data_IF_487943083116
#
_entry.id   IF_487943083116
#
_cell.length_a   1.000
_cell.length_b   1.000
_cell.length_c   1.000
_cell.angle_alpha   90.00
_cell.angle_beta   90.00
_cell.angle_gamma   90.00
#
_symmetry.space_group_name_H-M   'P 1'
#
loop_
_entity.id
_entity.type
_entity.pdbx_description
1 polymer ?
#
# COMPACT_ATOMS: atom_id res chain seq x y z
N UNK A 1 16.23 -20.96 7.44
CA UNK A 1 15.39 -20.09 7.06
C UNK A 1 15.79 -18.93 7.17
N UNK A 2 16.20 -17.74 6.11
CA UNK A 2 16.78 -17.00 5.78
C UNK A 2 16.28 -16.07 6.60
N UNK A 3 16.74 -14.92 7.83
CA UNK A 3 16.03 -13.89 8.44
C UNK A 3 14.86 -13.07 7.49
N UNK A 4 15.64 -12.94 6.34
CA UNK A 4 14.75 -12.05 5.53
C UNK A 4 12.90 -13.01 5.70
N UNK A 5 12.72 -14.33 5.46
CA UNK A 5 11.69 -14.77 4.79
C UNK A 5 10.99 -15.09 6.94
N UNK A 6 11.67 -14.57 7.51
CA UNK A 6 10.65 -14.78 8.85
C UNK A 6 10.50 -13.08 8.70
N UNK A 7 11.43 -12.04 8.44
CA UNK A 7 10.83 -10.87 8.19
C UNK A 7 9.04 -10.15 7.12
N UNK A 8 9.22 -11.32 6.22
CA UNK A 8 7.95 -10.92 5.81
C UNK A 8 6.98 -11.86 6.13
N UNK A 9 7.17 -12.88 6.31
CA UNK A 9 5.69 -13.46 7.41
C UNK A 9 5.22 -12.99 8.88
N UNK A 10 6.44 -11.94 9.31
CA UNK A 10 5.88 -11.14 10.16
C UNK A 10 4.97 -10.00 9.97
N UNK A 11 5.29 -9.12 8.76
CA UNK A 11 4.69 -8.17 8.43
C UNK A 11 3.32 -8.46 7.50
N UNK A 12 3.37 -10.09 6.80
CA UNK A 12 2.30 -10.25 6.43
C UNK A 12 1.41 -11.07 7.60
N UNK A 13 1.83 -11.39 8.12
CA UNK A 13 0.67 -11.29 9.74
C UNK A 13 -0.17 -10.40 9.93
N UNK A 14 0.93 -9.18 10.33
CA UNK A 14 0.33 -7.77 10.74
C UNK A 14 -0.55 -7.21 10.01
N UNK A 15 -0.68 -7.64 8.39
CA UNK A 15 -1.58 -7.23 7.82
C UNK A 15 -2.80 -7.78 7.86
N UNK A 16 -2.63 -9.28 7.43
CA UNK A 16 -3.91 -10.29 7.71
C UNK A 16 -4.65 -10.01 9.08
N UNK A 17 -4.30 -9.33 10.12
CA UNK A 17 -4.58 -8.95 11.43
C UNK A 17 -5.45 -7.88 11.41
N UNK A 18 -4.85 -6.91 10.76
CA UNK A 18 -5.15 -5.87 10.04
C UNK A 18 -6.68 -5.51 9.09
N UNK A 19 -6.39 -6.40 7.99
CA UNK A 19 -7.69 -6.68 7.17
C UNK A 19 -8.49 -7.62 8.35
N UNK A 20 -8.32 -8.73 9.10
CA UNK A 20 -9.10 -8.85 9.72
C UNK A 20 -9.84 -8.58 11.12
N UNK A 21 -9.42 -7.60 11.73
CA UNK A 21 -9.46 -6.22 12.19
C UNK A 21 -10.51 -5.33 11.97
N UNK A 22 -10.03 -4.78 10.89
CA UNK A 22 -11.01 -4.08 9.56
C UNK A 22 -12.58 -5.04 9.20
N UNK A 23 -12.50 -6.17 8.98
CA UNK A 23 -13.72 -6.85 8.68
C UNK A 23 -14.41 -7.06 9.94
N UNK A 24 -14.06 -7.37 11.03
CA UNK A 24 -14.83 -7.32 12.17
C UNK A 24 -14.96 -5.67 13.00
N UNK A 25 -14.73 -4.42 12.24
CA UNK A 25 -15.30 -3.10 12.64
C UNK A 25 -17.35 -3.74 12.95
N UNK A 26 -17.52 -3.45 13.70
CA UNK A 26 -19.16 -3.54 14.42
C UNK A 26 -18.98 -1.45 13.34
N UNK A 27 -19.66 -1.48 12.49
CA UNK A 27 -20.32 -0.12 12.15
C UNK A 27 -22.05 -0.29 11.82
N UNK A 28 -22.08 0.24 12.53
CA UNK A 28 -23.69 0.46 13.12
C UNK A 28 -24.36 1.87 12.04
N UNK A 29 -24.71 1.93 10.37
CA UNK A 29 -25.22 2.74 10.06
C UNK A 29 -26.45 3.53 10.24
N UNK A 30 -27.24 4.53 10.33
CA UNK A 30 -28.19 4.96 10.37
C UNK A 30 -28.54 5.28 12.21
N UNK A 31 -27.16 5.34 12.85
CA UNK A 31 -27.78 6.33 13.72
C UNK A 31 -27.08 7.29 14.23
N UNK A 32 -25.82 7.72 13.20
CA UNK A 32 -25.32 9.03 13.06
C UNK A 32 -25.26 9.41 11.60
N UNK A 33 -25.91 10.33 11.09
CA UNK A 33 -25.55 11.23 10.03
C UNK A 33 -24.60 12.17 9.69
N UNK A 34 -23.90 12.27 8.70
CA UNK A 34 -22.84 14.07 8.65
C UNK A 34 -24.34 14.99 8.98
N UNK A 35 -23.23 16.06 9.27
CA UNK A 35 -23.66 17.78 9.61
C UNK A 35 -24.41 18.01 8.82
N UNK A 36 -24.73 18.30 7.42
CA UNK A 36 -25.46 19.04 6.52
C UNK A 36 -26.66 18.46 6.52
N UNK A 37 -27.45 17.23 6.08
CA UNK A 37 -28.52 16.68 6.19
C UNK A 37 -28.97 15.83 7.33
N UNK A 38 -27.88 15.39 8.15
CA UNK A 38 -28.53 14.11 9.27
C UNK A 38 -29.77 14.76 10.03
N UNK A 39 -29.55 15.93 10.74
CA UNK A 39 -31.36 16.00 11.05
C UNK A 39 -32.55 16.39 10.09
N UNK A 40 -32.36 16.06 8.93
CA UNK A 40 -33.37 16.08 8.20
C UNK A 40 -33.71 14.36 7.92
N UNK A 41 -32.55 13.60 7.53
CA UNK A 41 -32.86 11.89 7.79
C UNK A 41 -33.48 11.51 9.37
N UNK A 42 -32.75 11.98 10.51
CA UNK A 42 -33.58 11.66 11.56
C UNK A 42 -34.84 12.29 11.51
N UNK A 43 -35.32 13.12 11.29
CA UNK A 43 -37.17 13.32 10.79
C UNK A 43 -37.63 12.73 10.05
N UNK A 44 -36.78 12.25 8.94
CA UNK A 44 -37.88 11.05 8.52
C UNK A 44 -37.99 10.00 8.15
N UNK A 45 -36.68 9.47 9.61
CA UNK A 45 -37.13 8.35 10.37
C UNK A 45 -38.00 8.28 11.12
N UNK A 46 -38.24 9.58 12.04
CA UNK A 46 -39.08 9.56 13.07
C UNK A 46 -40.50 9.53 12.37
N UNK A 47 -40.73 10.31 11.71
CA UNK A 47 -42.21 10.78 11.25
C UNK A 47 -42.92 9.34 9.88
N UNK A 48 -41.88 9.03 9.29
CA UNK A 48 -42.27 8.82 8.00
C UNK A 48 -41.60 6.98 7.71
N UNK A 49 -40.72 6.69 8.58
CA UNK A 49 -39.76 5.50 8.29
C UNK A 49 -39.44 4.65 9.91
N UNK A 50 -40.33 5.08 10.84
CA UNK A 50 -40.25 4.51 12.34
C UNK A 50 -40.50 2.62 12.06
N UNK A 51 -41.04 2.26 11.28
CA UNK A 51 -41.73 1.01 11.51
C UNK A 51 -39.98 0.20 10.51
N UNK A 52 -39.41 0.65 9.83
CA UNK A 52 -38.63 0.40 9.15
C UNK A 52 -36.92 0.51 9.73
N UNK A 53 -37.37 1.02 10.59
CA UNK A 53 -35.98 1.74 11.49
C UNK A 53 -36.10 0.58 12.85
N UNK A 54 -37.24 0.46 13.21
CA UNK A 54 -37.73 -1.00 14.47
C UNK A 54 -37.02 -2.30 14.03
N UNK A 55 -37.41 -2.42 12.64
CA UNK A 55 -37.07 -3.58 11.95
C UNK A 55 -35.38 -3.52 11.83
N UNK A 56 -34.64 -2.73 11.16
CA UNK A 56 -33.50 -2.79 11.27
C UNK A 56 -32.83 -2.69 12.68
N UNK A 57 -33.19 -2.17 13.87
CA UNK A 57 -32.42 -2.12 15.20
C UNK A 57 -32.66 -4.07 16.18
N UNK A 58 -34.37 -4.18 15.77
CA UNK A 58 -34.67 -5.01 16.32
C UNK A 58 -33.70 -6.22 15.41
N UNK A 59 -33.41 -6.66 14.58
CA UNK A 59 -32.64 -7.44 13.81
C UNK A 59 -33.53 -8.88 13.51
N UNK A 60 -34.86 -8.82 13.86
CA UNK A 60 -35.71 -9.77 14.19
C UNK A 60 -36.53 -10.29 12.76
N UNK A 61 -36.08 -9.67 11.57
CA UNK A 61 -36.91 -9.66 10.23
C UNK A 61 -36.38 -11.71 10.03
N UNK A 62 -37.17 -12.47 10.19
CA UNK A 62 -36.84 -14.19 9.44
C UNK A 62 -36.61 -14.04 7.84
N UNK A 63 -34.99 -14.41 7.34
CA UNK A 63 -34.50 -14.47 6.58
C UNK A 63 -35.33 -15.49 5.09
N UNK A 64 -36.89 -16.34 5.73
CA UNK A 64 -38.04 -16.58 4.82
C UNK A 64 -38.56 -15.23 4.46
N UNK A 65 -38.78 -14.36 4.91
CA UNK A 65 -40.20 -13.33 4.92
C UNK A 65 -39.26 -11.88 4.45
N UNK A 66 -37.91 -12.12 4.15
CA UNK A 66 -37.25 -10.89 3.11
C UNK A 66 -37.65 -9.86 1.76
N UNK A 67 -38.17 -11.10 1.34
CA UNK A 67 -38.97 -10.90 0.38
C UNK A 67 -40.52 -10.15 0.09
N UNK A 68 -41.25 -10.19 1.74
CA UNK A 68 -41.83 -8.85 1.51
C UNK A 68 -41.63 -7.95 1.73
N UNK A 69 -40.56 -7.16 2.14
CA UNK A 69 -39.78 -6.05 2.06
C UNK A 69 -38.72 -5.68 1.29
N UNK A 70 -37.83 -6.41 0.92
CA UNK A 70 -36.29 -6.11 0.43
C UNK A 70 -36.09 -7.23 -0.92
N UNK A 71 -36.94 -7.82 -1.44
CA UNK A 71 -36.33 -8.74 -2.70
C UNK A 71 -37.06 -7.57 -3.90
N UNK A 72 -37.68 -7.07 -3.77
CA UNK A 72 -38.55 -6.13 -4.66
C UNK A 72 -37.57 -4.96 -5.03
N UNK A 73 -36.49 -4.92 -4.36
CA UNK A 73 -36.02 -3.81 -3.95
C UNK A 73 -34.53 -3.68 -4.76
N UNK A 74 -34.34 -5.13 -4.96
CA UNK A 74 -33.26 -5.76 -6.09
C UNK A 74 -32.17 -5.99 -4.89
N UNK A 75 -32.25 -6.33 -3.40
CA UNK A 75 -31.46 -6.46 -2.45
C UNK A 75 -31.75 -8.07 -1.96
N UNK A 76 -30.12 -8.42 -1.87
CA UNK A 76 -30.10 -10.49 -1.47
C UNK A 76 -30.62 -10.35 0.28
N UNK A 77 -31.04 -11.27 0.45
CA UNK A 77 -31.43 -11.78 1.85
C UNK A 77 -30.07 -11.42 3.13
N UNK A 78 -29.49 -10.85 2.56
CA UNK A 78 -28.33 -10.61 4.10
C UNK A 78 -28.36 -8.92 4.17
N UNK A 79 -29.44 -8.05 3.42
CA UNK A 79 -29.23 -6.61 3.26
C UNK A 79 -30.99 -6.29 3.57
N UNK A 80 -31.55 -7.82 4.41
CA UNK A 80 -32.78 -7.51 4.30
C UNK A 80 -33.37 -6.20 5.11
N UNK A 81 -32.71 -5.78 6.22
CA UNK A 81 -33.11 -4.96 7.24
C UNK A 81 -32.42 -3.46 7.46
N UNK A 82 -31.35 -3.60 6.43
CA UNK A 82 -30.67 -2.41 5.86
C UNK A 82 -31.79 -1.29 4.78
N UNK A 83 -31.48 -2.29 3.43
CA UNK A 83 -32.47 -1.63 2.25
C UNK A 83 -33.33 -1.06 2.59
N UNK A 84 -34.67 -1.81 3.21
CA UNK A 84 -35.96 -1.23 3.29
C UNK A 84 -35.65 0.58 3.93
N UNK A 85 -35.17 0.40 5.01
CA UNK A 85 -34.80 1.40 5.43
C UNK A 85 -34.15 2.90 4.91
N UNK A 86 -33.31 2.25 4.01
CA UNK A 86 -32.40 3.24 2.81
C UNK A 86 -33.46 3.56 2.33
N UNK A 87 -34.00 2.61 1.87
CA UNK A 87 -34.90 3.14 0.61
C UNK A 87 -36.31 4.12 1.13
N UNK A 88 -36.63 3.70 1.74
CA UNK A 88 -37.47 4.41 2.74
C UNK A 88 -37.22 5.97 3.30
N UNK A 89 -36.03 6.55 3.53
CA UNK A 89 -35.46 7.49 3.53
C UNK A 89 -34.91 8.12 2.69
N UNK A 90 -34.95 7.64 1.40
CA UNK A 90 -33.90 8.25 0.05
C UNK A 90 -36.13 8.41 -0.40
N UNK A 91 -36.72 7.98 -0.37
CA UNK A 91 -38.06 8.01 -0.81
C UNK A 91 -38.80 9.29 -0.11
N UNK A 92 -38.45 9.56 0.99
CA UNK A 92 -38.76 10.88 1.45
C UNK A 92 -37.81 12.01 1.38
N UNK A 93 -36.59 11.23 0.95
CA UNK A 93 -35.80 12.54 0.86
C UNK A 93 -36.40 13.51 -0.51
N UNK A 94 -35.51 15.16 -0.48
CA UNK A 94 -36.15 15.96 -1.59
C UNK A 94 -34.82 15.45 -2.86
N UNK A 95 -36.00 15.61 -3.53
CA UNK A 95 -34.68 15.39 -4.85
C UNK A 95 -33.64 16.22 -5.41
N UNK A 96 -33.42 17.56 -4.69
CA UNK A 96 -32.46 17.99 -4.88
C UNK A 96 -31.65 17.58 -3.52
N UNK A 97 -31.40 16.89 -2.67
CA UNK A 97 -31.04 15.97 -1.55
C UNK A 97 -30.64 14.90 -2.04
N UNK A 98 -31.03 14.19 -3.14
CA UNK A 98 -30.45 13.00 -3.83
C UNK A 98 -29.69 13.72 -5.13
N UNK A 99 -29.91 14.76 -6.12
CA UNK A 99 -28.89 14.98 -6.82
C UNK A 99 -27.59 15.22 -6.22
N UNK A 100 -28.29 15.81 -4.93
CA UNK A 100 -26.62 16.39 -4.27
C UNK A 100 -25.78 15.19 -3.83
N UNK A 101 -26.39 13.99 -3.44
CA UNK A 101 -25.56 12.94 -3.48
C UNK A 101 -24.95 11.94 -3.88
N UNK A 102 -25.57 11.68 -5.26
CA UNK A 102 -25.04 11.80 -6.93
C UNK A 102 -24.07 12.66 -6.96
N UNK A 103 -23.85 13.88 -6.86
CA UNK A 103 -23.21 14.87 -7.11
C UNK A 103 -21.52 14.51 -6.21
N UNK A 104 -21.95 14.24 -4.91
CA UNK A 104 -21.11 14.19 -3.41
C UNK A 104 -20.51 12.60 -3.91
N UNK A 105 -21.00 11.03 -4.79
CA UNK A 105 -20.60 10.13 -5.09
C UNK A 105 -19.07 10.43 -6.11
N UNK A 106 -19.77 11.48 -7.39
CA UNK A 106 -18.99 11.70 -8.71
C UNK A 106 -17.46 12.04 -7.96
N UNK A 107 -17.39 13.24 -6.28
CA UNK A 107 -16.21 13.60 -6.27
C UNK A 107 -15.64 12.50 -5.41
N UNK A 108 -16.43 11.84 -4.03
CA UNK A 108 -16.06 10.54 -3.97
C UNK A 108 -15.19 9.43 -4.64
N UNK A 109 -15.88 8.84 -5.73
CA UNK A 109 -15.29 7.89 -6.83
C UNK A 109 -14.05 8.32 -7.29
N UNK A 110 -13.56 9.65 -7.48
CA UNK A 110 -12.39 10.24 -7.84
C UNK A 110 -11.44 10.11 -7.03
N UNK A 111 -11.93 9.76 -5.73
CA UNK A 111 -10.80 10.10 -4.77
C UNK A 111 -9.66 8.95 -4.76
N UNK A 112 -10.02 7.73 -4.62
CA UNK A 112 -9.03 6.60 -5.34
C UNK A 112 -7.78 7.52 -6.59
N UNK A 113 -8.51 7.61 -7.49
CA UNK A 113 -7.38 8.12 -8.41
C UNK A 113 -6.70 9.38 -8.20
N UNK A 114 -6.96 10.57 -7.37
CA UNK A 114 -6.48 11.64 -6.88
C UNK A 114 -5.71 11.24 -5.78
N UNK A 115 -5.94 10.36 -4.49
CA UNK A 115 -4.81 9.51 -3.46
C UNK A 115 -3.66 9.11 -4.22
N UNK A 116 -3.89 7.82 -5.27
CA UNK A 116 -3.16 7.58 -6.42
C UNK A 116 -2.11 8.21 -7.13
N UNK A 117 -2.46 9.68 -7.83
CA UNK A 117 -1.80 10.48 -8.18
C UNK A 117 -0.70 11.07 -7.13
N UNK A 118 -0.96 11.34 -5.54
CA UNK A 118 -0.26 11.45 -4.66
C UNK A 118 0.83 10.98 -3.64
N UNK A 119 0.33 9.24 -3.98
CA UNK A 119 0.75 8.33 -3.26
C UNK A 119 2.23 8.43 -3.99
N UNK A 120 2.88 7.24 -2.48
CA UNK A 120 4.06 6.95 -2.71
C UNK A 120 3.97 5.75 -3.63
N UNK A 121 4.96 5.30 -4.51
CA UNK A 121 5.62 4.34 -5.25
C UNK A 121 6.13 3.19 -4.60
N UNK A 122 5.46 2.34 -5.45
CA UNK A 122 5.84 0.81 -4.84
C UNK A 122 7.18 0.55 -4.76
N UNK A 123 7.98 1.32 -5.78
CA UNK A 123 9.08 1.07 -5.99
C UNK A 123 10.35 1.65 -4.89
N UNK A 124 9.94 2.87 -4.98
CA UNK A 124 10.17 4.02 -2.98
C UNK A 124 9.79 3.41 -1.96
N UNK A 125 8.65 3.10 -1.65
CA UNK A 125 8.44 2.08 -0.87
C UNK A 125 9.67 1.02 -0.54
N UNK A 126 9.93 0.11 -1.67
CA UNK A 126 10.01 -1.25 -1.55
C UNK A 126 12.09 -0.87 -0.94
N UNK A 127 12.26 0.26 -1.74
CA UNK A 127 13.81 0.38 -1.69
C UNK A 127 13.76 0.62 -0.14
N UNK A 128 13.19 1.70 0.46
CA UNK A 128 13.20 1.49 1.94
C UNK A 128 12.87 0.35 2.44
N UNK A 129 11.85 -0.28 2.72
CA UNK A 129 12.03 -1.49 3.05
C UNK A 129 13.84 -2.40 3.12
N UNK A 130 13.96 -2.68 2.10
CA UNK A 130 15.25 -3.34 1.27
C UNK A 130 16.58 -2.77 1.80
N UNK A 131 16.47 -1.70 1.30
CA UNK A 131 17.77 -1.05 1.34
C UNK A 131 17.91 -0.33 2.23
N UNK A 132 16.99 0.57 2.84
CA UNK A 132 17.25 1.42 3.74
C UNK A 132 16.80 0.74 4.91
N UNK A 133 17.02 -0.47 5.22
CA UNK A 133 16.55 -1.22 6.00
C UNK A 133 15.57 -1.19 7.10
N UNK A 134 14.70 -0.35 6.89
CA UNK A 134 13.46 0.20 7.47
C UNK A 134 12.06 -0.22 7.70
N UNK A 135 11.76 -1.74 7.33
CA UNK A 135 10.56 -2.23 7.21
C UNK A 135 9.04 -1.55 8.48
N UNK A 136 10.12 -1.84 9.09
CA UNK A 136 8.31 -0.88 10.03
C UNK A 136 8.09 0.62 9.64
N UNK A 137 8.69 1.43 9.27
CA UNK A 137 8.41 2.53 9.22
C UNK A 137 8.17 2.71 7.47
N UNK A 138 8.63 1.89 6.44
CA UNK A 138 8.30 1.51 5.41
C UNK A 138 6.41 1.02 5.71
N UNK A 139 6.49 -0.20 6.34
CA UNK A 139 4.89 -0.36 6.43
C UNK A 139 4.43 0.60 6.80
N UNK A 140 4.62 1.43 8.07
CA UNK A 140 3.65 2.76 8.78
C UNK A 140 3.37 3.75 7.67
N UNK A 141 4.34 3.52 6.75
CA UNK A 141 3.86 4.94 5.66
C UNK A 141 3.14 4.28 4.87
N UNK A 142 2.84 2.65 4.24
CA UNK A 142 1.95 2.57 3.37
C UNK A 142 0.77 2.25 4.16
N UNK A 143 0.44 2.29 5.31
CA UNK A 143 -0.93 2.22 6.24
C UNK A 143 -1.49 3.21 6.21
N UNK A 144 -0.07 4.57 6.25
CA UNK A 144 -0.96 5.95 6.11
C UNK A 144 -1.50 6.55 5.17
N UNK A 145 -0.80 5.78 4.48
CA UNK A 145 -0.87 6.29 2.33
C UNK A 145 -2.03 5.36 1.87
N UNK A 146 -3.13 5.50 1.56
CA UNK A 146 -4.04 4.45 1.08
C UNK A 146 -4.16 4.64 -0.68
N UNK A 147 -3.23 6.06 -1.15
CA UNK A 147 -3.30 5.94 -2.42
C UNK A 147 -2.16 5.64 -2.92
N UNK A 148 -1.60 4.45 -4.24
CA UNK A 148 -0.79 4.15 -4.90
C UNK A 148 -0.87 4.31 -6.24
N UNK A 149 0.18 4.92 -6.74
CA UNK A 149 0.38 5.31 -8.11
C UNK A 149 0.32 4.23 -9.48
N UNK A 150 -0.60 4.00 -10.27
CA UNK A 150 -0.31 3.41 -11.12
C UNK A 150 0.66 2.47 -11.77
N UNK A 151 1.06 1.37 -11.79
CA UNK A 151 1.98 1.02 -12.79
C UNK A 151 1.79 0.56 -13.82
N UNK A 152 2.34 0.22 -14.92
CA UNK A 152 2.62 -0.17 -16.67
C UNK A 152 2.73 -1.73 -16.48
N UNK A 153 2.14 -2.76 -17.06
CA UNK A 153 2.23 -3.39 -17.23
C UNK A 153 3.17 -3.91 -17.93
N UNK A 154 4.82 -4.65 -17.79
CA UNK A 154 5.85 -5.08 -18.15
C UNK A 154 6.57 -3.87 -18.83
N UNK A 155 6.51 -3.02 -17.85
CA UNK A 155 7.70 -1.70 -18.03
C UNK A 155 9.06 -1.98 -17.13
N UNK A 156 9.99 -2.11 -18.18
CA UNK A 156 11.27 -2.68 -16.97
C UNK A 156 11.59 -1.25 -15.99
N UNK A 157 11.85 -1.98 -14.68
CA UNK A 157 12.11 -1.48 -13.90
C UNK A 157 13.64 -1.44 -13.65
N UNK A 158 13.81 0.35 -13.30
CA UNK A 158 14.98 0.62 -13.17
C UNK A 158 15.58 0.59 -11.40
N UNK A 159 15.33 -0.48 -10.75
CA UNK A 159 15.23 -0.49 -9.56
C UNK A 159 16.45 0.82 -8.67
N UNK A 160 17.20 0.88 -9.60
CA UNK A 160 18.71 2.13 -9.10
C UNK A 160 17.76 3.24 -9.22
N UNK A 161 16.68 3.64 -9.52
CA UNK A 161 16.17 4.75 -10.25
C UNK A 161 16.03 6.09 -8.82
N UNK A 162 15.64 4.98 -7.59
CA UNK A 162 15.17 6.00 -6.56
C UNK A 162 16.35 5.85 -5.96
N UNK A 163 17.85 5.30 -6.21
CA UNK A 163 19.06 5.40 -5.24
C UNK A 163 19.89 6.78 -6.48
N UNK A 164 19.68 6.23 -7.74
CA UNK A 164 20.52 7.67 -8.71
C UNK A 164 20.93 8.63 -7.77
N UNK A 165 21.97 9.54 -8.68
CA UNK A 165 22.67 10.46 -8.04
C UNK A 165 21.77 11.88 -9.34
N UNK A 166 20.54 12.37 -8.64
CA UNK A 166 20.22 13.97 -9.30
C UNK A 166 21.00 14.95 -9.39
N UNK A 167 21.22 15.56 -9.88
CA UNK A 167 22.04 16.56 -9.78
C UNK A 167 21.10 17.93 -9.12
N UNK A 168 21.74 19.06 -8.82
CA UNK A 168 21.00 20.21 -8.19
C UNK A 168 20.28 19.81 -6.95
N UNK A 169 20.69 19.03 -6.00
CA UNK A 169 19.91 18.71 -4.86
C UNK A 169 20.33 19.82 -3.43
N UNK A 170 19.48 19.82 -2.72
CA UNK A 170 20.26 19.68 -1.19
C UNK A 170 20.78 19.07 -0.72
N UNK A 171 22.12 19.36 0.05
CA UNK A 171 23.20 18.50 0.78
C UNK A 171 22.22 18.48 2.29
N UNK A 172 21.96 16.73 2.27
CA UNK A 172 21.56 16.73 3.62
C UNK A 172 22.45 16.29 4.84
N UNK A 173 22.46 17.92 5.72
CA UNK A 173 23.55 17.15 6.89
C UNK A 173 23.40 16.00 7.48
N UNK A 174 24.14 15.11 7.56
CA UNK A 174 24.30 14.33 8.61
C UNK A 174 24.20 14.82 10.26
N UNK A 175 23.11 14.49 10.82
CA UNK A 175 22.97 15.15 12.03
C UNK A 175 23.95 14.24 13.12
N UNK A 176 24.03 15.22 14.53
CA UNK A 176 24.65 13.83 15.61
C UNK A 176 23.72 12.98 16.08
N UNK A 177 24.06 12.49 16.50
CA UNK A 177 23.16 10.96 17.06
C UNK A 177 21.96 11.33 17.62
N UNK A 178 21.66 12.53 18.52
CA UNK A 178 20.88 12.58 19.63
C UNK A 178 19.49 13.52 18.67
N UNK A 179 19.67 14.52 17.25
CA UNK A 179 18.92 15.00 16.49
C UNK A 179 18.49 14.11 15.80
N UNK A 180 19.41 12.51 15.15
CA UNK A 180 18.83 11.98 14.31
C UNK A 180 17.92 11.14 15.05
N UNK A 181 18.23 10.42 16.19
CA UNK A 181 16.86 10.24 16.79
C UNK A 181 15.86 10.72 17.76
N UNK A 182 15.95 12.47 17.31
CA UNK A 182 14.79 13.30 17.52
C UNK A 182 13.89 13.31 16.32
N UNK A 183 14.82 13.35 15.04
CA UNK A 183 13.85 13.48 13.74
C UNK A 183 13.31 12.29 13.43
N UNK A 184 13.53 10.71 13.55
CA UNK A 184 12.85 9.18 13.70
C UNK A 184 11.72 9.36 14.53
N UNK A 185 11.87 10.03 15.70
CA UNK A 185 10.72 10.01 16.77
C UNK A 185 9.84 10.71 16.09
N UNK A 186 9.90 12.01 16.01
CA UNK A 186 8.90 12.80 15.14
C UNK A 186 8.25 12.20 13.55
N UNK A 187 8.87 11.76 12.76
CA UNK A 187 8.52 10.72 11.42
C UNK A 187 7.89 9.86 12.46
N UNK A 188 8.04 9.03 13.15
CA UNK A 188 6.56 8.16 13.56
C UNK A 188 5.77 8.43 14.45
N UNK A 189 5.84 9.64 15.01
CA UNK A 189 4.54 10.55 15.33
C UNK A 189 3.88 11.26 14.41
N UNK A 190 4.71 11.31 13.20
CA UNK A 190 4.17 11.77 12.35
C UNK A 190 3.12 10.77 11.61
N UNK A 191 3.48 9.58 11.18
CA UNK A 191 3.32 8.51 10.33
C UNK A 191 2.14 7.72 11.16
N UNK A 192 2.13 7.92 12.37
CA UNK A 192 1.17 6.93 13.54
C UNK A 192 0.31 8.29 13.29
N UNK A 193 0.05 9.57 13.81
CA UNK A 193 -0.95 10.31 13.40
C UNK A 193 -1.66 10.30 12.26
N UNK A 194 -0.98 10.28 11.35
CA UNK A 194 -1.84 9.60 9.70
C UNK A 194 -2.24 8.16 9.79
N UNK A 195 -2.24 7.19 10.51
CA UNK A 195 -2.36 6.12 10.69
C UNK A 195 -3.40 6.36 11.17
N UNK A 196 -3.77 6.56 12.36
CA UNK A 196 -4.89 6.91 13.34
C UNK A 196 -6.21 7.87 12.62
N UNK A 197 -5.88 8.71 11.51
CA UNK A 197 -6.45 10.00 11.11
C UNK A 197 -7.39 8.74 9.75
N UNK A 198 -6.77 8.04 8.87
CA UNK A 198 -6.84 7.44 8.79
C UNK A 198 -8.02 6.60 8.81
N UNK A 199 -7.82 5.57 9.62
CA UNK A 199 -8.53 4.55 10.28
C UNK A 199 -9.74 5.50 11.01
N UNK A 200 -9.36 6.20 11.42
CA UNK A 200 -10.26 6.95 11.88
C UNK A 200 -12.03 7.43 10.83
N UNK A 201 -11.04 8.15 9.56
CA UNK A 201 -11.73 8.54 8.68
C UNK A 201 -12.38 7.22 8.06
N UNK A 202 -12.33 6.17 7.96
CA UNK A 202 -12.48 4.71 7.73
C UNK A 202 -13.81 5.01 8.15
N UNK A 203 -13.77 4.76 9.96
CA UNK A 203 -14.80 4.06 11.06
C UNK A 203 -15.96 5.29 10.79
N UNK A 204 -15.58 6.64 10.86
CA UNK A 204 -16.29 7.42 10.63
C UNK A 204 -16.95 8.18 9.24
N UNK A 205 -16.80 7.07 8.39
CA UNK A 205 -17.54 6.78 7.25
C UNK A 205 -18.26 5.67 7.09
N UNK A 206 -17.59 4.69 7.11
CA UNK A 206 -18.65 3.13 7.42
C UNK A 206 -19.63 3.74 8.69
N UNK A 207 -19.46 4.04 9.85
CA UNK A 207 -20.17 4.33 10.40
C UNK A 207 -21.69 5.15 9.98
N UNK A 208 -21.50 6.27 9.21
CA UNK A 208 -21.96 7.51 9.20
C UNK A 208 -22.78 7.09 7.01
N UNK A 209 -22.45 6.13 6.65
CA UNK A 209 -22.85 6.10 5.14
C UNK A 209 -23.57 4.47 4.92
N UNK A 210 -23.73 4.55 3.72
CA UNK A 210 -24.11 3.08 3.31
C UNK A 210 -23.87 2.95 1.95
N UNK A 211 -23.51 1.49 1.72
CA UNK A 211 -22.72 1.72 0.26
C UNK A 211 -24.00 0.68 -0.69
N UNK A 212 -24.58 0.95 -1.72
CA UNK A 212 -25.36 0.79 -2.42
C UNK A 212 -25.41 -0.80 -2.45
N UNK A 213 -24.43 -1.09 -3.48
CA UNK A 213 -23.61 -2.61 -3.82
C UNK A 213 -23.52 -3.62 -2.37
N UNK A 214 -23.08 -3.46 -1.33
CA UNK A 214 -23.13 -4.16 -0.42
C UNK A 214 -23.43 -3.52 0.81
N UNK A 215 -24.59 -3.48 1.38
CA UNK A 215 -25.27 -2.44 2.33
C UNK A 215 -24.84 -3.31 3.46
N UNK A 216 -24.62 -4.38 3.73
CA UNK A 216 -24.61 -4.98 5.03
C UNK A 216 -22.65 -4.89 5.25
N UNK A 217 -21.83 -4.56 4.23
CA UNK A 217 -20.40 -4.55 4.10
C UNK A 217 -20.10 -2.88 4.44
N UNK A 218 -20.20 -2.30 5.91
CA UNK A 218 -19.83 -1.14 5.70
C UNK A 218 -18.31 -1.13 6.22
N UNK A 219 -17.67 -1.97 6.59
CA UNK A 219 -16.34 -2.21 6.66
C UNK A 219 -15.68 -2.15 5.87
N UNK A 220 -16.18 -2.42 4.44
CA UNK A 220 -15.38 -1.85 2.85
C UNK A 220 -14.88 -0.68 2.49
N UNK A 221 -15.00 0.09 3.24
CA UNK A 221 -14.52 1.36 3.27
C UNK A 221 -13.35 1.48 4.08
N UNK A 222 -12.88 0.81 5.20
CA UNK A 222 -11.90 0.55 5.81
C UNK A 222 -10.77 -0.34 5.51
N UNK A 223 -11.55 -1.76 5.15
CA UNK A 223 -10.60 -2.36 4.58
C UNK A 223 -9.85 -1.55 3.03
N UNK A 224 -10.60 -0.95 2.44
CA UNK A 224 -9.98 0.16 0.92
C UNK A 224 -8.56 0.39 1.42
N UNK A 225 -8.52 1.34 2.65
CA UNK A 225 -8.05 1.92 3.24
C UNK A 225 -6.95 1.15 2.99
N UNK A 226 -6.92 -0.09 4.14
CA UNK A 226 -5.62 -0.95 4.02
C UNK A 226 -5.55 -1.69 3.11
N UNK A 227 -6.10 -2.12 2.59
CA UNK A 227 -6.15 -3.16 1.45
C UNK A 227 -4.90 -3.25 0.70
N UNK A 228 -4.83 -1.80 -0.30
CA UNK A 228 -3.42 -1.24 -0.46
C UNK A 228 -2.05 -1.75 -0.28
N UNK A 229 -1.79 -2.05 1.44
CA UNK A 229 -0.80 -2.01 1.55
C UNK A 229 0.25 -3.24 0.96
N UNK A 230 -0.80 -4.35 0.86
CA UNK A 230 -0.56 -5.59 0.53
C UNK A 230 0.56 -5.59 -0.90
N UNK A 231 -0.16 -4.57 -1.52
CA UNK A 231 0.66 -4.37 -3.14
C UNK A 231 2.02 -3.82 -2.29
N UNK A 232 2.42 -2.98 -1.24
CA UNK A 232 3.98 -2.64 -1.34
C UNK A 232 4.33 -3.78 -0.58
N UNK A 233 3.55 -4.75 0.17
CA UNK A 233 4.54 -5.70 0.80
C UNK A 233 5.15 -6.28 -0.22
N UNK A 234 3.72 -7.04 -1.26
CA UNK A 234 4.68 -7.83 -2.84
C UNK A 234 5.83 -7.21 -3.48
N UNK A 235 5.44 -5.94 -2.92
CA UNK A 235 6.75 -5.29 -3.74
C UNK A 235 8.40 -5.21 -3.47
N UNK A 236 7.83 -5.10 -2.01
CA UNK A 236 9.22 -5.25 -0.82
C UNK A 236 9.98 -7.06 -1.45
N UNK A 237 9.04 -8.17 -1.63
CA UNK A 237 9.12 -9.16 -1.37
C UNK A 237 9.83 -9.49 -2.54
N UNK A 238 8.99 -8.78 -3.79
CA UNK A 238 9.49 -8.99 -5.36
C UNK A 238 11.12 -8.55 -5.74
N UNK A 239 11.88 -7.24 -4.86
CA UNK A 239 12.72 -6.46 -4.64
C UNK A 239 13.76 -7.42 -3.79
N UNK A 240 13.45 -7.87 -2.83
CA UNK A 240 14.53 -8.93 -1.89
C UNK A 240 14.89 -9.98 -2.51
N UNK A 241 13.76 -10.82 -4.14
CA UNK A 241 14.49 -11.25 -4.65
C UNK A 241 15.63 -11.21 -5.29
N UNK A 242 15.43 -9.79 -5.77
CA UNK A 242 17.18 -9.51 -6.94
C UNK A 242 17.93 -8.42 -6.10
N UNK A 243 17.69 -8.37 -4.81
CA UNK A 243 18.96 -7.57 -4.23
C UNK A 243 19.27 -8.59 -3.07
N UNK A 244 20.64 -8.62 -3.25
CA UNK A 244 21.58 -9.04 -2.03
C UNK A 244 22.24 -8.24 -1.26
N UNK A 245 22.60 -7.65 -0.60
CA UNK A 245 23.21 -7.02 0.47
C UNK A 245 24.51 -8.09 0.87
N UNK A 246 25.48 -8.04 1.57
CA UNK A 246 26.73 -7.99 1.32
C UNK A 246 27.37 -6.87 2.47
N UNK A 247 27.58 -7.68 3.57
CA UNK A 247 28.03 -6.80 4.83
C UNK A 247 30.11 -7.34 5.00
N UNK A 248 31.02 -6.76 5.52
CA UNK A 248 32.01 -6.94 5.87
C UNK A 248 31.59 -7.21 6.91
N UNK A 249 32.24 -8.77 6.98
CA UNK A 249 32.28 -9.54 8.50
C UNK A 249 32.73 -8.89 9.82
N UNK A 250 31.78 -8.72 10.50
CA UNK A 250 32.37 -8.68 12.36
C UNK A 250 31.53 -9.43 12.79
N UNK A 251 32.09 -10.45 14.10
CA UNK A 251 31.30 -10.77 15.00
C UNK A 251 30.13 -10.25 16.02
N UNK A 252 29.24 -11.23 15.49
CA UNK A 252 27.81 -10.40 16.45
C UNK A 252 27.87 -11.64 17.38
N UNK A 253 28.49 -11.75 18.32
CA UNK A 253 27.66 -12.24 19.72
C UNK A 253 26.61 -11.24 19.91
N UNK A 254 25.38 -11.83 19.56
CA UNK A 254 24.22 -10.95 19.13
C UNK A 254 22.93 -11.79 20.27
N UNK A 255 22.55 -11.24 20.84
CA UNK A 255 21.23 -11.44 21.89
C UNK A 255 19.86 -11.54 21.17
N UNK A 256 19.38 -11.98 21.77
CA UNK A 256 17.73 -12.17 20.94
C UNK A 256 16.65 -11.32 20.05
N UNK A 257 16.83 -10.09 21.18
CA UNK A 257 15.97 -8.85 20.55
C UNK A 257 17.31 -7.89 19.58
N UNK A 258 18.37 -8.21 19.27
CA UNK A 258 19.11 -7.74 18.24
C UNK A 258 18.40 -7.04 17.23
N UNK A 259 18.36 -8.32 16.35
CA UNK A 259 17.12 -8.27 15.43
C UNK A 259 16.14 -6.78 15.02
N UNK A 260 15.27 -7.02 16.30
CA UNK A 260 14.65 -6.13 16.31
C UNK A 260 14.30 -4.43 16.68
N UNK A 261 15.64 -4.28 17.45
CA UNK A 261 16.18 -3.12 17.14
C UNK A 261 16.52 -2.98 16.00
N UNK A 262 17.14 -3.35 15.19
CA UNK A 262 17.57 -3.30 13.83
C UNK A 262 16.44 -2.94 13.10
N UNK A 263 15.22 -2.99 13.10
CA UNK A 263 13.55 -2.45 12.67
C UNK A 263 13.45 -1.19 12.80
N UNK A 264 13.99 -0.17 13.93
CA UNK A 264 13.38 0.93 14.05
C UNK A 264 14.60 1.90 14.41
N UNK A 265 15.67 1.59 14.57
CA UNK A 265 17.20 2.20 14.73
C UNK A 265 17.68 2.15 13.53
N UNK A 266 18.13 3.60 13.26
CA UNK A 266 18.38 4.24 11.91
C UNK A 266 19.76 3.87 11.98
N UNK A 267 19.68 3.65 10.10
CA UNK A 267 21.31 3.03 9.79
C UNK A 267 22.17 3.42 10.56
N UNK A 268 22.69 2.13 11.49
CA UNK A 268 24.74 2.37 12.33
C UNK A 268 25.71 2.25 11.33
N UNK A 269 26.08 3.31 12.02
CA UNK A 269 27.45 3.44 11.15
C UNK A 269 28.24 2.20 11.15
N UNK A 270 28.39 1.21 10.77
CA UNK A 270 29.05 0.22 10.74
C UNK A 270 29.23 -0.63 9.75
N UNK A 271 30.38 -0.21 9.03
CA UNK A 271 31.42 -0.50 7.78
C UNK A 271 30.35 -0.20 6.48
N UNK A 272 30.71 -0.01 5.47
CA UNK A 272 30.67 -0.31 4.02
C UNK A 272 29.81 -1.54 4.11
N UNK A 273 28.17 -1.20 2.93
CA UNK A 273 27.44 -2.25 2.69
C UNK A 273 28.07 -1.85 1.58
N UNK A 274 27.57 -3.42 0.43
CA UNK A 274 27.52 -3.34 -1.15
C UNK A 274 26.38 -3.95 -1.17
N UNK A 275 25.21 -3.07 -1.77
CA UNK A 275 23.99 -3.17 -2.53
C UNK A 275 24.28 -4.13 -4.20
N UNK A 276 23.94 -5.54 -4.11
CA UNK A 276 24.31 -6.02 -5.73
C UNK A 276 22.44 -6.28 -5.94
N UNK A 277 22.53 -5.67 -7.54
CA UNK A 277 21.71 -6.18 -7.98
C UNK A 277 21.52 -7.26 -8.60
N UNK A 278 20.47 -8.06 -8.79
CA UNK A 278 20.84 -9.24 -9.75
C UNK A 278 19.72 -8.78 -11.11
N UNK A 279 20.43 -10.02 -12.09
CA UNK A 279 19.44 -9.71 -13.27
C UNK A 279 17.98 -10.31 -13.28
N UNK A 280 17.39 -9.76 -14.62
CA UNK A 280 15.73 -10.16 -14.15
C UNK A 280 15.64 -12.32 -14.21
N UNK A 281 14.42 -12.04 -13.46
CA UNK A 281 14.02 -13.64 -13.19
C UNK A 281 12.61 -13.53 -13.88
N UNK A 282 11.93 -14.97 -14.48
CA UNK A 282 11.00 -15.27 -14.97
C UNK A 282 9.80 -14.49 -13.75
N UNK A 283 10.09 -15.46 -12.35
CA UNK A 283 9.69 -15.26 -10.97
C UNK A 283 9.33 -13.62 -10.85
N UNK A 284 10.62 -12.98 -11.11
CA UNK A 284 10.40 -11.36 -10.85
C UNK A 284 9.33 -10.48 -11.73
N UNK A 285 9.54 -10.79 -13.14
CA UNK A 285 8.46 -10.01 -14.08
C UNK A 285 7.05 -10.98 -13.26
N UNK A 286 6.86 -12.31 -13.63
CA UNK A 286 5.46 -12.51 -12.88
C UNK A 286 5.18 -12.02 -11.44
N UNK A 287 6.06 -11.74 -10.46
CA UNK A 287 5.72 -10.30 -8.98
C UNK A 287 5.33 -9.58 -9.67
N UNK A 288 6.18 -8.70 -10.73
CA UNK A 288 5.62 -7.39 -11.41
C UNK A 288 4.61 -7.33 -11.91
N UNK A 289 3.99 -8.39 -12.74
CA UNK A 289 2.67 -8.30 -13.37
C UNK A 289 1.54 -8.25 -12.15
N UNK A 290 2.14 -9.22 -11.16
CA UNK A 290 0.76 -9.54 -10.06
C UNK A 290 0.80 -8.28 -9.48
N UNK A 291 1.77 -7.39 -8.88
CA UNK A 291 1.57 -6.24 -8.39
C UNK A 291 1.08 -5.10 -9.30
N UNK A 292 0.84 -5.19 -10.68
CA UNK A 292 0.06 -4.19 -11.36
C UNK A 292 -1.19 -4.58 -11.54
N UNK A 293 -1.44 -5.92 -11.31
CA UNK A 293 -2.65 -6.40 -11.63
C UNK A 293 -3.71 -5.73 -10.21
N UNK A 294 -3.07 -6.41 -8.74
CA UNK A 294 -3.04 -5.30 -7.30
C UNK A 294 -3.54 -4.03 -7.30
N UNK A 295 -2.53 -3.33 -7.77
CA UNK A 295 -2.81 -1.79 -8.08
C UNK A 295 -4.09 -1.32 -8.86
N UNK A 296 -4.08 -1.96 -10.13
CA UNK A 296 -5.73 -1.65 -11.04
C UNK A 296 -6.41 -2.13 -9.74
N UNK A 297 -6.49 -3.46 -9.25
CA UNK A 297 -7.73 -3.76 -8.54
C UNK A 297 -8.09 -3.09 -7.37
N UNK A 298 -7.24 -2.16 -6.54
CA UNK A 298 -7.59 -1.56 -5.40
C UNK A 298 -8.32 -0.49 -5.97
N UNK A 299 -7.77 0.23 -7.05
CA UNK A 299 -8.16 1.75 -7.81
C UNK A 299 -9.58 1.42 -7.76
N UNK A 300 -9.99 0.28 -8.85
CA UNK A 300 -11.17 -0.37 -9.35
C UNK A 300 -12.00 -0.27 -7.85
N UNK A 301 -11.49 -1.19 -6.79
CA UNK A 301 -12.22 -0.95 -5.85
C UNK A 301 -12.42 -0.21 -5.58
N UNK A 302 -11.71 1.05 -4.52
CA UNK A 302 -12.38 1.81 -4.38
C UNK A 302 -13.01 2.82 -4.85
N UNK A 303 -12.82 2.74 -6.23
CA UNK A 303 -13.72 3.58 -7.33
C UNK A 303 -15.12 3.07 -7.04
N UNK A 304 -15.51 1.77 -6.89
CA UNK A 304 -16.42 0.95 -6.77
C UNK A 304 -17.00 1.55 -5.77
N UNK A 305 -16.71 1.06 -4.50
CA UNK A 305 -16.61 1.62 -3.36
C UNK A 305 -17.14 3.30 -2.83
N UNK A 306 -16.43 4.22 -2.95
CA UNK A 306 -16.57 5.30 -3.22
C UNK A 306 -17.78 6.34 -3.80
N UNK A 307 -17.95 5.08 -5.17
CA UNK A 307 -18.88 6.44 -6.07
C UNK A 307 -20.53 5.35 -5.83
N UNK A 308 -20.83 4.44 -4.90
CA UNK A 308 -21.87 3.73 -4.29
C UNK A 308 -22.03 4.42 -2.59
N UNK A 309 -21.79 5.38 -2.17
CA UNK A 309 -21.78 6.08 -0.55
C UNK A 309 -23.02 6.48 -0.91
N UNK A 310 -23.81 6.39 0.08
CA UNK A 310 -25.43 7.23 0.01
C UNK A 310 -25.37 8.20 1.49
N UNK A 311 -26.30 9.21 1.76
CA UNK A 311 -26.09 9.69 2.76
C UNK A 311 -25.22 10.51 2.88
N UNK A 312 -24.42 11.49 2.27
CA UNK A 312 -23.49 12.19 2.51
C UNK A 312 -23.41 13.31 1.78
N UNK A 313 -23.13 14.71 1.56
CA UNK A 313 -23.15 15.62 0.88
C UNK A 313 -21.91 15.84 0.33
N UNK A 314 -21.99 16.82 -0.46
CA UNK A 314 -20.65 16.90 -1.54
C UNK A 314 -20.09 18.41 0.08
N UNK A 315 -20.32 19.03 0.51
CA UNK A 315 -19.91 19.69 1.64
C UNK A 315 -19.21 18.66 2.82
N UNK A 316 -19.94 17.83 3.10
CA UNK A 316 -19.16 17.13 4.25
C UNK A 316 -18.14 15.97 3.41
N UNK A 317 -18.22 15.71 2.57
CA UNK A 317 -16.99 14.92 1.84
C UNK A 317 -16.05 15.65 1.05
N UNK A 318 -15.84 16.77 0.76
CA UNK A 318 -14.53 17.71 0.57
C UNK A 318 -13.49 17.80 1.84
N UNK A 319 -13.78 18.22 3.38
CA UNK A 319 -13.10 18.22 4.22
C UNK A 319 -12.51 16.27 4.59
N UNK A 320 -13.38 15.29 4.32
CA UNK A 320 -12.64 13.64 4.56
C UNK A 320 -11.66 13.68 3.25
N UNK A 321 -12.18 14.27 2.07
CA UNK A 321 -11.07 14.24 1.04
C UNK A 321 -9.75 14.79 1.45
N UNK A 322 -9.89 15.96 1.88
CA UNK A 322 -8.68 17.06 1.97
C UNK A 322 -7.92 16.50 2.97
N UNK A 323 -8.82 15.82 4.48
CA UNK A 323 -7.88 14.97 5.50
C UNK A 323 -7.04 13.45 5.03
N UNK A 324 -7.72 12.78 3.98
CA UNK A 324 -7.12 12.01 3.24
C UNK A 324 -5.71 12.25 2.67
N UNK A 325 -5.81 13.52 1.38
CA UNK A 325 -5.01 14.16 1.04
C UNK A 325 -3.98 14.60 1.45
N UNK A 326 -4.25 15.52 3.28
CA UNK A 326 -3.26 15.40 3.79
C UNK A 326 -1.98 14.55 4.45
N UNK A 327 -2.71 13.28 4.87
CA UNK A 327 -2.37 11.85 5.07
C UNK A 327 -1.10 11.34 3.69
N UNK A 328 -1.60 11.17 3.48
CA UNK A 328 -0.82 10.98 1.79
C UNK A 328 0.25 11.97 1.42
N UNK A 329 0.24 13.15 1.89
CA UNK A 329 1.51 13.90 1.49
C UNK A 329 2.16 13.75 2.86
N UNK A 330 1.33 13.87 4.07
CA UNK A 330 2.64 14.06 5.08
C UNK A 330 3.48 12.32 4.91
N UNK A 331 2.53 11.36 4.58
CA UNK A 331 3.69 10.45 4.40
C UNK A 331 4.93 10.40 3.07
N UNK A 332 4.09 10.72 2.40
CA UNK A 332 5.12 11.17 1.10
C UNK A 332 6.56 12.15 1.29
N UNK A 333 6.16 12.78 1.78
CA UNK A 333 7.36 14.07 2.40
C UNK A 333 8.07 13.07 3.27
N UNK A 334 7.77 12.27 4.30
CA UNK A 334 8.65 11.58 5.19
C UNK A 334 9.28 10.26 4.20
N UNK A 335 8.73 9.39 3.42
CA UNK A 335 9.23 8.95 2.49
C UNK A 335 10.84 9.37 1.58
N UNK A 336 10.33 10.80 1.20
CA UNK A 336 10.76 11.28 0.29
C UNK A 336 12.44 11.76 1.43
N UNK A 337 11.92 12.46 2.19
CA UNK A 337 13.46 12.27 3.40
C UNK A 337 14.02 11.56 3.66
N UNK A 338 13.50 10.37 3.87
CA UNK A 338 14.10 8.74 3.88
C UNK A 338 14.90 8.37 2.54
N UNK A 339 14.38 7.89 1.89
CA UNK A 339 15.47 7.81 0.39
C UNK A 339 16.15 9.03 0.04
N UNK A 340 16.15 9.94 0.76
CA UNK A 340 17.47 11.20 0.41
C UNK A 340 18.13 10.92 1.24
N UNK A 341 18.37 10.70 2.47
CA UNK A 341 19.09 10.11 3.19
C UNK A 341 19.95 9.26 2.96
N UNK A 342 18.87 8.06 2.59
CA UNK A 342 19.89 6.80 1.77
C UNK A 342 20.37 7.29 0.86
N UNK A 343 20.09 7.75 -0.38
CA UNK A 343 20.97 8.53 -1.56
C UNK A 343 22.30 8.85 -1.14
N UNK A 344 21.92 10.31 0.07
CA UNK A 344 23.19 10.44 0.54
C UNK A 344 24.65 10.10 1.10
N UNK A 345 23.80 8.95 1.64
CA UNK A 345 25.18 7.92 1.99
C UNK A 345 25.65 6.99 1.11
N UNK A 346 25.21 6.61 0.31
CA UNK A 346 25.54 6.07 -1.48
C UNK A 346 26.84 6.81 -1.91
N UNK A 347 26.35 8.04 -2.10
CA UNK A 347 26.91 9.23 -3.22
C UNK A 347 27.95 10.65 -2.64
N UNK A 348 27.33 10.90 -1.17
CA UNK A 348 28.36 12.06 -0.60
C UNK A 348 29.49 11.80 0.78
N UNK A 349 29.15 10.88 0.70
CA UNK A 349 30.52 10.34 1.37
C UNK A 349 31.90 9.73 0.59
N UNK A 350 33.03 10.19 0.97
CA UNK A 350 34.11 9.38 0.62
C UNK A 350 35.13 9.16 1.46
N UNK A 351 35.37 7.12 1.67
CA UNK A 351 34.30 6.41 0.69
C UNK A 351 32.98 6.32 0.95
N UNK A 352 32.00 6.29 0.11
CA UNK A 352 30.78 5.77 0.29
C UNK A 352 30.71 4.42 1.30
N UNK A 353 29.52 4.94 2.45
CA UNK A 353 29.40 3.95 3.24
C UNK A 353 28.37 2.49 2.44
N UNK A 354 27.41 3.11 1.36
CA UNK A 354 26.71 2.13 0.72
C UNK A 354 27.26 2.07 -1.00
N UNK A 355 27.50 1.22 -1.10
CA UNK A 355 28.10 0.82 -2.64
C UNK A 355 27.22 0.49 -3.42
N UNK A 356 26.70 0.97 -4.72
CA UNK A 356 25.72 0.38 -5.36
C UNK A 356 26.65 0.10 -6.34
N UNK A 357 26.06 -1.18 -6.89
CA UNK A 357 26.85 -2.35 -8.47
C UNK A 357 25.52 -2.63 -9.22
N UNK A 358 25.47 -2.02 -10.51
CA UNK A 358 24.32 -2.03 -11.30
C UNK A 358 24.89 -3.00 -12.07
N UNK A 359 24.56 -4.08 -12.63
CA UNK A 359 25.47 -5.37 -13.17
C UNK A 359 24.96 -5.20 -14.63
N UNK A 360 24.25 -3.74 -15.31
CA UNK A 360 24.13 -3.39 -16.55
C UNK A 360 25.13 -2.58 -17.11
N UNK A 361 25.59 -1.75 -16.12
CA UNK A 361 26.73 -1.09 -16.55
C UNK A 361 27.96 -1.23 -16.83
N UNK A 362 28.36 -2.99 -16.23
CA UNK A 362 29.23 -4.00 -16.53
C UNK A 362 29.03 -4.63 -18.22
N UNK A 363 27.73 -4.43 -18.47
CA UNK A 363 28.33 -4.82 -20.00
C UNK A 363 28.22 -3.74 -21.10
N UNK A 364 28.53 -2.37 -20.95
CA UNK A 364 28.93 -1.56 -21.85
C UNK A 364 30.37 -1.63 -21.62
N UNK A 365 30.91 -1.63 -20.46
CA UNK A 365 32.23 -1.65 -20.64
C UNK A 365 32.91 -2.96 -20.81
N UNK A 366 32.36 -3.85 -20.86
CA UNK A 366 32.79 -5.61 -21.93
C UNK A 366 32.89 -5.43 -23.62
N UNK A 367 31.73 -4.36 -23.73
CA UNK A 367 31.75 -3.71 -25.65
C UNK A 367 33.11 -2.82 -26.01
N UNK A 368 32.83 -2.09 -24.98
CA UNK A 368 34.30 -1.01 -25.26
C UNK A 368 35.91 -1.44 -24.89
N UNK A 369 36.09 -2.97 -24.11
CA UNK A 369 37.42 -3.26 -24.27
C UNK A 369 37.66 -4.17 -25.53
N UNK A 370 36.04 -4.29 -25.90
CA UNK A 370 36.13 -5.00 -27.39
C UNK A 370 36.53 -4.57 -28.50
N UNK A 371 36.41 -3.63 -28.66
CA UNK A 371 36.84 -2.27 -29.59
C UNK A 371 38.78 -2.19 -29.54
N UNK A 372 38.88 -1.65 -28.15
CA UNK A 372 40.29 -1.23 -27.69
C UNK A 372 41.36 -2.33 -28.10
N UNK A 373 40.98 -3.69 -28.61
CA UNK A 373 41.88 -5.11 -28.83
C UNK A 373 42.00 -5.77 -30.01
N UNK A 374 41.39 -4.75 -30.81
CA UNK A 374 40.61 -5.61 -32.35
C UNK A 374 41.83 -5.23 -33.14
N UNK A 375 43.44 -4.90 -32.63
CA UNK A 375 44.09 -4.58 -33.63
C UNK A 375 45.45 -5.34 -33.30
N UNK A 376 45.29 -6.43 -32.98
CA UNK A 376 46.66 -7.79 -33.07
C UNK A 376 46.05 -9.33 -33.28
N UNK A 377 46.18 -10.02 -33.83
CA UNK A 377 46.23 -11.41 -33.80
C UNK A 377 44.85 -11.94 -34.82
N UNK A 378 44.99 -12.08 -35.96
CA UNK A 378 44.44 -12.85 -36.92
C UNK A 378 45.09 -13.96 -35.98
N UNK A 379 44.70 -15.28 -35.85
CA UNK A 379 45.01 -16.53 -36.45
C UNK A 379 44.46 -17.32 -35.25
N UNK A 380 43.49 -18.55 -36.03
CA UNK A 380 42.81 -19.59 -36.03
C UNK A 380 42.36 -20.24 -34.21
N UNK A 381 40.70 -19.93 -34.00
CA UNK A 381 40.71 -21.46 -32.95
C UNK A 381 39.24 -21.96 -33.15
N UNK A 382 38.69 -22.91 -34.14
CA UNK A 382 37.26 -23.09 -34.00
C UNK A 382 37.10 -24.03 -32.47
N UNK A 383 35.52 -23.31 -32.05
CA UNK A 383 34.62 -24.28 -30.93
C UNK A 383 33.47 -24.34 -30.61
N UNK A 384 32.65 -24.93 -31.48
CA UNK A 384 31.02 -25.25 -31.26
C UNK A 384 30.52 -25.16 -29.76
N UNK A 385 29.86 -24.66 -29.11
CA UNK A 385 29.38 -24.59 -27.89
C UNK A 385 28.51 -26.04 -27.91
N UNK A 386 28.37 -27.07 -26.69
CA UNK A 386 27.78 -28.01 -26.55
C UNK A 386 26.79 -27.71 -26.11
N UNK A 387 25.59 -28.09 -26.24
CA UNK A 387 24.21 -28.12 -25.13
C UNK A 387 24.31 -29.66 -25.09
N UNK A 388 23.99 -29.71 -23.54
CA UNK A 388 23.60 -30.71 -23.11
C UNK A 388 22.30 -31.61 -22.10
N UNK A 389 21.61 -32.26 -22.16
CA UNK A 389 20.13 -32.66 -22.59
C UNK A 389 19.55 -32.94 -20.67
N UNK A 390 18.70 -32.90 -19.95
CA UNK A 390 17.88 -33.30 -19.55
C UNK A 390 18.08 -35.33 -18.78
N UNK A 391 17.85 -35.11 -17.78
CA UNK A 391 17.13 -36.49 -17.26
C UNK A 391 17.61 -37.78 -16.91
N UNK A 392 17.63 -38.63 -16.09
CA UNK A 392 16.59 -39.61 -15.90
C UNK A 392 17.04 -40.59 -14.37
N UNK A 393 15.74 -41.04 -13.56
CA UNK A 393 15.49 -41.68 -12.65
C UNK A 393 16.17 -42.85 -12.33
N UNK A 394 17.18 -43.26 -11.22
CA UNK A 394 17.10 -44.34 -10.76
C UNK A 394 16.24 -45.03 -9.76
N UNK A 395 15.45 -46.27 -10.21
CA UNK A 395 15.30 -47.13 -8.80
C UNK A 395 15.35 -48.49 -9.72
N UNK A 396 16.23 -49.36 -8.52
CA UNK A 396 15.84 -50.68 -8.19
C UNK A 396 16.63 -51.22 -8.86
N UNK A 397 17.87 -52.31 -8.27
CA UNK A 397 18.03 -53.55 -7.60
C UNK A 397 19.55 -53.59 -6.80
N UNK A 398 18.57 -54.27 -5.40
CA UNK A 398 18.70 -55.40 -5.00
C UNK A 398 18.16 -55.80 -3.59
#
# INVERSE_FOLDING_TARGET
MNRFTQHIAVLSAAILILHVGSAMADMEPFHFFYTEWGFIFERIIQNNCSAEYDIYIDGKMPRSEWYKTSRWLGSGSTCANVVPLADCIIKYSPEYMKAGMAAANVVLGLTPAILSSLGSGVEETSTLFICGRRPFLALCLCLGSPGIPPLRLFEHRLLSQPLERRQGRLRLQLYSFGRETLILIAEYLLVLACIANVAQLGHEMGSRVVLVFAPHLSYLILLWFFIGSSAHIFAAMSLSLRVRIEHEVYDEDGDAFEWLKSWIVPWQRRGATKIFFLPETLFYSFFVGFISLLIAAHIIFGTLVFSSVLFISVRDCMPLIGRLMASVIVCRVVLMYEIAKIRHLCWAEDPPLLMYENPEDKVDDVEEQGYMTAERQIDSFSLIPKFRRLTTFTAREL
#
